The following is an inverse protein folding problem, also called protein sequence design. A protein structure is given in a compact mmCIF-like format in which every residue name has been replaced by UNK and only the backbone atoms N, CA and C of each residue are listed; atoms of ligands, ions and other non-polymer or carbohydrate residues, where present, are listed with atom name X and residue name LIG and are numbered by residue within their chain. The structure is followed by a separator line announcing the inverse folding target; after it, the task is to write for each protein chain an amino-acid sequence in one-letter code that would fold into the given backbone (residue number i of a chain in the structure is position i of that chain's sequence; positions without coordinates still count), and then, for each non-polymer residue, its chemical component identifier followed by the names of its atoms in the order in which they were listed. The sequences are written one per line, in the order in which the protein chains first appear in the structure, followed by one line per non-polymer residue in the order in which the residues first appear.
data_IF_422054539560
#
_entry.id   IF_422054539560
#
_cell.length_a   1.000
_cell.length_b   1.000
_cell.length_c   1.000
_cell.angle_alpha   90.00
_cell.angle_beta   90.00
_cell.angle_gamma   90.00
#
_symmetry.space_group_name_H-M   'P 1'
#
loop_
_entity.id
_entity.type
_entity.pdbx_description
1 polymer ?
#
# COMPACT_ATOMS: atom_id res chain seq x y z
N UNK A 1 -3.36 29.38 25.44
CA UNK A 1 -2.60 27.85 25.30
C UNK A 1 -3.01 27.07 23.96
N UNK A 2 -2.63 26.91 23.17
CA UNK A 2 -2.44 26.30 21.79
C UNK A 2 -2.26 24.72 21.80
N UNK A 3 -3.05 24.26 21.50
CA UNK A 3 -2.88 22.74 21.59
C UNK A 3 -1.86 22.35 20.33
N UNK A 4 -0.97 21.77 20.92
CA UNK A 4 0.42 20.79 19.15
C UNK A 4 -0.34 19.50 19.34
N UNK A 5 -1.72 19.41 19.03
CA UNK A 5 -2.34 18.15 19.09
C UNK A 5 -2.37 17.82 17.63
N UNK A 6 -1.86 18.16 16.21
CA UNK A 6 -2.09 17.88 15.17
C UNK A 6 -0.55 17.08 13.90
N UNK A 7 0.48 17.09 14.48
CA UNK A 7 1.28 16.36 14.09
C UNK A 7 1.64 15.06 13.16
N UNK A 8 0.96 13.97 14.28
CA UNK A 8 1.48 13.15 14.07
C UNK A 8 0.80 11.83 13.05
N UNK A 9 -0.54 12.64 13.15
CA UNK A 9 -1.86 11.85 12.30
C UNK A 9 -1.46 12.49 10.87
N UNK A 10 -0.59 13.50 10.36
CA UNK A 10 -0.18 13.70 9.07
C UNK A 10 0.96 12.91 8.70
N UNK A 11 2.29 12.48 9.60
CA UNK A 11 3.30 11.27 9.57
C UNK A 11 3.10 10.18 9.31
N UNK A 12 1.65 10.11 9.78
CA UNK A 12 1.04 8.24 9.04
C UNK A 12 0.59 8.46 8.14
N UNK A 13 0.11 9.21 7.32
CA UNK A 13 -0.65 9.80 5.71
C UNK A 13 0.03 8.42 4.78
N UNK A 14 1.18 8.06 4.58
CA UNK A 14 1.72 7.09 3.86
C UNK A 14 0.79 5.33 4.35
N UNK A 15 0.56 5.51 5.37
CA UNK A 15 -0.35 4.05 6.33
C UNK A 15 -1.75 4.28 5.26
N UNK A 16 -1.94 4.97 5.12
CA UNK A 16 -3.20 5.18 3.99
C UNK A 16 -3.47 5.11 3.05
N UNK A 17 -2.20 4.66 2.39
CA UNK A 17 -1.81 4.13 0.62
C UNK A 17 -2.49 3.16 0.73
N UNK A 18 -3.35 2.42 0.12
CA UNK A 18 -3.62 1.18 -0.24
C UNK A 18 -1.98 0.08 -0.27
N UNK A 19 -1.29 0.60 -1.28
CA UNK A 19 -0.03 0.07 -1.89
C UNK A 19 0.77 0.11 -0.57
N UNK A 20 1.04 0.41 0.29
CA UNK A 20 1.64 0.37 1.80
C UNK A 20 0.88 -0.74 2.68
N UNK A 21 -0.29 -0.34 2.39
CA UNK A 21 -1.06 -1.41 3.11
C UNK A 21 -0.88 -2.84 3.46
N UNK A 22 -0.65 -2.97 1.84
CA UNK A 22 -0.79 -4.55 1.43
C UNK A 22 0.88 -4.80 1.19
N UNK A 23 1.71 -3.96 1.44
CA UNK A 23 3.33 -4.15 2.16
C UNK A 23 3.21 -4.58 3.33
N UNK A 24 2.58 -3.92 4.33
CA UNK A 24 2.84 -4.22 5.53
C UNK A 24 1.30 -5.62 5.72
N UNK A 25 0.63 -5.64 4.88
CA UNK A 25 0.03 -7.15 5.57
C UNK A 25 0.84 -8.20 5.06
N UNK A 26 1.57 -7.67 3.93
CA UNK A 26 2.63 -9.04 3.28
C UNK A 26 4.27 -9.16 5.00
N UNK A 27 4.18 -8.19 5.22
CA UNK A 27 5.18 -8.75 5.71
C UNK A 27 4.95 -9.22 6.97
N UNK A 28 3.79 -8.78 7.44
CA UNK A 28 3.42 -9.12 8.70
C UNK A 28 3.04 -11.07 8.59
N UNK A 29 2.28 -11.10 7.14
CA UNK A 29 2.08 -12.70 6.98
C UNK A 29 3.22 -13.17 6.76
N UNK A 30 4.50 -13.27 6.40
CA UNK A 30 5.68 -13.76 6.48
C UNK A 30 6.19 -13.57 7.46
N UNK A 31 6.37 -12.83 8.10
CA UNK A 31 6.70 -13.25 9.77
C UNK A 31 5.93 -14.12 10.20
N UNK A 32 4.94 -13.78 10.32
CA UNK A 32 3.92 -15.19 10.81
C UNK A 32 3.71 -16.49 10.39
N UNK A 33 4.13 -16.43 9.38
CA UNK A 33 4.64 -17.47 8.73
C UNK A 33 5.99 -18.33 9.05
N UNK A 34 6.65 -17.31 9.24
CA UNK A 34 8.39 -18.18 9.53
C UNK A 34 8.61 -18.36 11.14
N UNK A 35 7.84 -17.13 12.07
CA UNK A 35 8.40 -16.84 13.26
C UNK A 35 7.26 -17.66 14.40
N UNK A 36 5.85 -17.67 13.60
CA UNK A 36 4.60 -18.36 13.97
C UNK A 36 4.22 -19.79 14.32
N UNK A 37 4.61 -19.98 12.76
CA UNK A 37 4.31 -20.88 11.81
C UNK A 37 5.39 -22.10 11.97
N UNK A 38 6.15 -21.66 11.95
CA UNK A 38 7.29 -22.38 11.73
C UNK A 38 7.53 -23.36 9.83
N UNK A 39 6.18 -22.48 8.95
CA UNK A 39 6.20 -23.03 7.83
C UNK A 39 7.62 -22.93 7.18
N UNK A 40 8.29 -23.81 6.00
CA UNK A 40 9.01 -23.98 5.13
C UNK A 40 9.67 -22.48 4.34
N UNK A 41 10.76 -22.04 4.23
CA UNK A 41 11.49 -20.99 3.73
C UNK A 41 10.77 -20.85 2.08
N UNK A 42 10.12 -21.70 1.72
CA UNK A 42 9.71 -21.63 0.34
C UNK A 42 8.19 -21.08 0.39
N UNK A 43 7.33 -21.10 1.58
CA UNK A 43 6.30 -20.92 2.26
C UNK A 43 6.75 -19.25 1.81
N UNK A 44 7.45 -18.93 2.83
CA UNK A 44 7.69 -17.55 3.34
C UNK A 44 7.89 -16.99 1.95
N UNK A 45 9.00 -17.71 0.93
CA UNK A 45 9.03 -16.58 -0.50
C UNK A 45 8.13 -16.96 -1.34
N UNK A 46 7.30 -17.79 -1.09
CA UNK A 46 5.97 -17.64 -1.95
C UNK A 46 5.33 -16.39 -1.34
N UNK A 47 4.53 -16.11 -0.16
CA UNK A 47 3.95 -15.02 0.47
C UNK A 47 4.91 -13.80 0.05
N UNK A 48 6.09 -13.44 0.14
CA UNK A 48 6.55 -12.33 -0.41
C UNK A 48 6.86 -12.51 -2.10
N UNK A 49 6.60 -12.74 -2.39
CA UNK A 49 6.71 -13.12 -4.35
C UNK A 49 4.96 -12.53 -4.53
N UNK A 50 4.39 -12.87 -3.65
CA UNK A 50 2.75 -13.32 -4.41
C UNK A 50 2.31 -11.78 -3.70
N UNK A 51 2.58 -11.07 -2.88
CA UNK A 51 2.54 -9.67 -1.99
C UNK A 51 3.55 -8.59 -3.00
N UNK A 52 4.62 -8.59 -3.73
CA UNK A 52 5.28 -8.04 -3.89
C UNK A 52 4.79 -7.61 -5.73
N UNK A 53 4.01 -9.16 -6.12
CA UNK A 53 2.82 -8.84 -7.11
C UNK A 53 1.93 -8.23 -7.75
N UNK A 54 0.89 -8.38 -6.05
CA UNK A 54 0.13 -7.57 -5.70
C UNK A 54 0.52 -6.20 -5.62
N UNK A 55 1.36 -5.58 -4.84
CA UNK A 55 1.92 -4.35 -4.81
C UNK A 55 2.22 -3.39 -6.20
N UNK A 56 2.81 -4.26 -6.88
CA UNK A 56 3.39 -3.67 -8.10
C UNK A 56 2.05 -3.82 -9.16
N UNK A 57 1.07 -4.29 -9.21
CA UNK A 57 0.01 -4.66 -10.23
C UNK A 57 -1.39 -3.11 -9.55
N UNK A 58 -1.39 -2.60 -8.11
CA UNK A 58 -1.97 -1.69 -7.85
C UNK A 58 -1.53 -0.62 -7.86
N UNK A 59 0.15 -0.32 -7.99
CA UNK A 59 1.17 0.54 -8.50
C UNK A 59 0.34 0.34 -9.88
N UNK A 60 0.55 -0.17 -10.61
CA UNK A 60 0.79 0.08 -12.06
C UNK A 60 -1.03 0.52 -12.51
N UNK A 61 -2.15 0.12 -11.90
CA UNK A 61 -3.48 0.63 -11.81
C UNK A 61 -3.63 1.81 -11.47
N UNK A 62 -3.20 2.24 -10.29
CA UNK A 62 -2.96 3.72 -9.84
C UNK A 62 -1.80 4.69 -10.67
N UNK A 63 -1.22 4.40 -11.37
CA UNK A 63 -0.61 5.47 -12.56
C UNK A 63 -1.75 5.16 -13.70
N UNK A 64 -2.60 4.77 -13.75
CA UNK A 64 -3.05 4.32 -15.21
C UNK A 64 -4.90 5.66 -14.45
N UNK A 65 -4.79 5.56 -13.45
CA UNK A 65 -6.15 6.88 -12.91
C UNK A 65 -6.09 7.97 -12.89
N UNK A 66 -4.36 8.47 -12.14
CA UNK A 66 -4.10 9.76 -12.15
C UNK A 66 -3.94 10.15 -13.53
N UNK A 67 -3.64 9.38 -14.32
CA UNK A 67 -3.98 9.59 -16.36
C UNK A 67 -4.44 10.30 -16.62
N UNK A 68 -5.78 9.72 -16.04
CA UNK A 68 -7.45 10.24 -16.52
C UNK A 68 -7.62 11.18 -15.32
N UNK A 69 -7.08 12.28 -15.69
CA UNK A 69 -7.65 13.77 -15.09
C UNK A 69 -8.75 13.87 -15.42
N UNK A 70 -9.75 14.45 -14.80
CA UNK A 70 -10.78 15.14 -15.06
C UNK A 70 -10.84 15.60 -16.55
N UNK A 71 -11.47 15.44 -17.71
CA UNK A 71 -11.43 16.13 -18.69
C UNK A 71 -12.69 17.54 -18.38
N UNK A 72 -12.29 18.65 -17.81
CA UNK A 72 -12.96 19.69 -17.48
C UNK A 72 -13.76 20.16 -18.71
N UNK A 73 -14.81 19.90 -18.69
CA UNK A 73 -15.67 20.21 -19.73
C UNK A 73 -15.37 22.03 -20.61
N UNK A 74 -14.50 22.08 -20.90
CA UNK A 74 -14.33 23.50 -21.64
C UNK A 74 -15.85 23.90 -22.37
N UNK A 75 -17.00 24.23 -21.94
CA UNK A 75 -17.73 24.86 -22.37
C UNK A 75 -17.14 25.97 -23.75
N UNK A 76 -18.28 25.98 -24.76
CA UNK A 76 -18.09 26.55 -25.87
C UNK A 76 -17.73 28.30 -26.18
N UNK A 77 -17.16 28.63 -26.86
CA UNK A 77 -18.43 29.60 -27.62
C UNK A 77 -18.54 29.05 -29.18
#
# INVERSE_FOLDING_TARGET
MTTYGGGWRRWLWPLRSRKVQVAVATVVTAWAAEAGLALSEETVLTVLGVGVALILGIAHEDAGRERVGPHAGRTGP
#
